data_IF_963527330020
#
_entry.id   IF_963527330020
#
_cell.length_a   1.000
_cell.length_b   1.000
_cell.length_c   1.000
_cell.angle_alpha   90.00
_cell.angle_beta   90.00
_cell.angle_gamma   90.00
#
_symmetry.space_group_name_H-M   'P 1'
#
loop_
_entity.id
_entity.type
_entity.pdbx_description
1 polymer ?
#
# COMPACT_ATOMS: atom_id res chain seq x y z
N UNK A 1 24.53 0.86 -12.68
CA UNK A 1 23.64 0.27 -11.94
C UNK A 1 22.62 -0.05 -12.22
N UNK A 2 22.05 -0.83 -11.66
CA UNK A 2 20.54 -1.55 -11.99
C UNK A 2 19.67 -0.84 -10.96
N UNK A 3 18.68 -0.65 -12.01
CA UNK A 3 17.44 0.20 -11.26
C UNK A 3 16.07 -1.39 -11.30
N UNK A 4 15.89 -0.74 -9.74
CA UNK A 4 14.85 -2.03 -9.53
C UNK A 4 13.45 -1.75 -10.30
N UNK A 5 12.70 -3.05 -10.69
CA UNK A 5 11.94 -3.67 -11.69
C UNK A 5 10.38 -2.94 -10.76
N UNK A 6 10.42 -3.34 -9.09
CA UNK A 6 9.45 -2.94 -8.84
C UNK A 6 10.18 -2.66 -7.48
N UNK A 7 9.03 -1.50 -6.81
CA UNK A 7 8.84 -0.80 -5.55
C UNK A 7 7.86 -0.71 -4.92
N UNK A 8 7.83 -1.41 -3.70
CA UNK A 8 6.77 -1.60 -2.93
C UNK A 8 6.68 -0.18 -1.37
N UNK A 9 5.52 0.08 -1.95
CA UNK A 9 4.96 1.65 -1.16
C UNK A 9 4.04 1.34 -0.26
N UNK A 10 4.44 1.35 0.83
CA UNK A 10 3.48 1.57 2.19
C UNK A 10 4.20 2.66 3.09
N UNK A 11 2.94 3.44 3.32
CA UNK A 11 2.40 4.44 4.10
C UNK A 11 1.96 3.69 5.78
N UNK A 12 2.56 4.37 6.57
CA UNK A 12 1.46 3.95 8.26
C UNK A 12 0.71 5.06 8.43
N UNK A 13 -0.37 5.17 9.32
CA UNK A 13 -1.16 6.23 9.71
C UNK A 13 -0.35 7.27 10.51
N UNK A 14 1.16 7.02 10.46
CA UNK A 14 1.66 8.29 10.96
C UNK A 14 1.81 9.72 10.03
N UNK A 15 1.43 9.27 8.77
CA UNK A 15 0.83 10.58 7.73
C UNK A 15 -0.05 11.41 7.83
N UNK A 16 -1.08 10.68 8.31
CA UNK A 16 -2.50 11.46 8.77
C UNK A 16 -2.64 12.08 10.28
N UNK A 17 -2.24 11.10 11.01
CA UNK A 17 -2.39 11.12 12.84
C UNK A 17 -2.15 12.71 12.88
N UNK A 18 -1.05 13.54 12.55
CA UNK A 18 -0.89 14.80 13.19
C UNK A 18 -1.36 16.09 12.42
N UNK A 19 -2.41 15.70 11.16
CA UNK A 19 -3.14 16.40 10.47
C UNK A 19 -4.04 17.20 11.23
N UNK A 20 -4.43 18.33 10.60
CA UNK A 20 -5.80 18.75 11.29
C UNK A 20 -6.52 19.06 10.36
N UNK A 21 -8.12 19.10 10.30
CA UNK A 21 -9.14 20.05 9.44
C UNK A 21 -10.25 18.77 9.84
N UNK A 22 -10.95 18.69 9.01
CA UNK A 22 -12.26 17.60 8.43
C UNK A 22 -11.20 16.56 8.21
N UNK A 23 -12.05 15.36 8.10
CA UNK A 23 -11.92 14.41 7.57
C UNK A 23 -11.56 14.29 5.76
N UNK A 24 -12.81 14.89 4.97
CA UNK A 24 -12.16 15.21 3.51
C UNK A 24 -10.57 16.23 3.67
N UNK A 25 -10.16 16.91 4.28
CA UNK A 25 -9.09 17.80 4.69
C UNK A 25 -8.27 16.88 4.61
N UNK A 26 -8.44 16.10 5.26
CA UNK A 26 -6.64 15.22 5.83
C UNK A 26 -6.70 14.39 4.60
N UNK A 27 -7.82 13.79 3.87
CA UNK A 27 -8.08 12.74 2.72
C UNK A 27 -6.96 13.73 1.92
N UNK A 28 -7.14 14.53 1.10
CA UNK A 28 -7.23 15.36 0.48
C UNK A 28 -5.45 15.85 0.72
N UNK A 29 -4.76 16.19 1.41
CA UNK A 29 -3.78 16.64 2.07
C UNK A 29 -3.03 15.25 1.87
N UNK A 30 -3.13 14.04 2.33
CA UNK A 30 -2.59 12.98 2.30
C UNK A 30 -2.36 12.34 0.50
N UNK A 31 -3.33 12.68 0.02
CA UNK A 31 -3.61 12.48 -1.17
C UNK A 31 -2.72 13.43 -2.32
N UNK A 32 -2.76 14.11 -1.94
CA UNK A 32 -1.56 15.48 -2.76
C UNK A 32 -0.39 15.22 -2.57
N UNK A 33 0.03 14.72 -1.20
CA UNK A 33 1.37 14.49 -0.68
C UNK A 33 1.84 13.17 -1.56
N UNK A 34 0.96 11.92 -1.48
CA UNK A 34 0.87 10.85 -1.93
C UNK A 34 1.61 11.03 -3.81
N UNK A 35 0.63 11.62 -4.26
CA UNK A 35 0.56 11.76 -5.95
C UNK A 35 1.64 12.40 -6.11
N UNK A 36 2.27 13.70 -5.14
CA UNK A 36 3.74 14.09 -5.74
C UNK A 36 5.16 13.11 -5.38
N UNK A 37 5.09 12.35 -4.43
CA UNK A 37 6.00 11.26 -4.14
C UNK A 37 5.82 10.44 -4.98
N UNK A 38 4.66 9.42 -5.48
CA UNK A 38 4.87 8.75 -6.78
C UNK A 38 4.96 9.37 -8.39
N UNK A 39 4.66 10.39 -8.31
CA UNK A 39 5.44 11.28 -9.70
C UNK A 39 7.25 11.00 -9.72
N UNK A 40 7.46 11.84 -8.49
CA UNK A 40 8.91 11.77 -8.39
C UNK A 40 9.56 10.44 -8.32
N UNK A 41 9.19 9.22 -7.93
CA UNK A 41 9.89 8.26 -8.12
C UNK A 41 9.67 7.90 -9.51
N UNK A 42 8.45 8.14 -9.98
CA UNK A 42 7.94 7.33 -11.51
C UNK A 42 9.04 8.16 -12.20
N UNK A 43 9.68 9.55 -12.21
CA UNK A 43 10.59 10.72 -13.00
C UNK A 43 12.17 9.69 -12.52
N UNK A 44 12.23 9.32 -11.48
CA UNK A 44 13.30 8.85 -11.21
C UNK A 44 13.56 7.28 -11.30
N UNK A 45 12.64 6.75 -12.02
CA UNK A 45 12.46 5.08 -12.29
C UNK A 45 11.37 4.86 -12.78
N UNK A 46 11.56 5.76 -14.52
CA UNK A 46 10.16 5.37 -15.17
C UNK A 46 9.83 4.27 -15.67
N UNK A 47 10.82 3.09 -15.70
CA UNK A 47 10.65 1.40 -16.32
C UNK A 47 10.07 0.72 -14.97
N UNK A 48 10.06 1.39 -13.65
CA UNK A 48 9.58 0.74 -12.42
C UNK A 48 8.12 0.54 -12.49
N UNK A 49 7.68 -0.96 -11.86
CA UNK A 49 6.35 -0.88 -11.62
C UNK A 49 6.19 -0.55 -9.57
N UNK A 50 4.99 0.61 -9.30
CA UNK A 50 5.13 1.06 -7.92
C UNK A 50 3.81 0.22 -7.43
N UNK A 51 4.07 -0.30 -6.81
CA UNK A 51 3.32 -1.43 -5.89
C UNK A 51 2.64 -0.69 -4.63
N UNK A 52 1.88 0.05 -4.42
CA UNK A 52 1.44 0.44 -3.16
C UNK A 52 -0.01 -0.06 -2.67
N UNK A 53 0.68 0.19 -1.51
CA UNK A 53 -0.23 -1.17 -0.57
C UNK A 53 -1.00 -0.28 0.53
N UNK A 54 -2.53 -1.12 0.40
CA UNK A 54 -3.59 0.10 1.57
C UNK A 54 -2.67 0.15 2.85
N UNK A 55 -3.03 1.49 3.09
CA UNK A 55 -2.83 1.37 5.32
C UNK A 55 -3.88 0.04 5.57
N UNK A 56 -3.22 -0.92 6.38
CA UNK A 56 -3.90 -1.25 7.79
C UNK A 56 -4.84 -0.63 8.67
N UNK A 57 -5.72 -1.39 9.06
CA UNK A 57 -6.58 -1.22 10.17
C UNK A 57 -6.06 -1.55 11.94
N UNK A 58 -5.76 -0.72 12.41
CA UNK A 58 -5.23 -0.94 13.33
C UNK A 58 -5.76 -0.74 14.93
N UNK A 59 -6.10 -1.82 15.30
CA UNK A 59 -6.51 -1.62 16.66
C UNK A 59 -6.29 -0.15 17.84
N UNK A 60 -4.50 -0.53 17.77
CA UNK A 60 -4.28 0.77 18.53
C UNK A 60 -4.78 1.90 18.25
N UNK A 61 -5.28 2.46 16.83
CA UNK A 61 -5.90 3.83 16.18
C UNK A 61 -7.22 3.37 15.70
N UNK A 62 -8.17 2.79 16.33
CA UNK A 62 -9.24 2.33 15.72
C UNK A 62 -9.94 3.68 15.41
N UNK A 63 -9.69 4.80 16.21
CA UNK A 63 -10.42 6.39 15.75
C UNK A 63 -10.07 6.53 14.37
N UNK A 64 -8.80 6.26 13.94
CA UNK A 64 -8.62 6.70 12.29
C UNK A 64 -9.50 5.19 11.39
N UNK A 65 -9.76 4.62 11.63
CA UNK A 65 -10.25 3.36 10.72
C UNK A 65 -11.09 3.92 9.61
N UNK A 66 -12.20 4.83 9.69
CA UNK A 66 -12.59 5.27 8.98
C UNK A 66 -11.76 6.24 8.20
N UNK A 67 -11.29 6.86 8.34
CA UNK A 67 -9.94 8.16 7.74
C UNK A 67 -9.43 6.94 6.93
N UNK A 68 -8.99 5.98 7.35
CA UNK A 68 -7.90 5.25 6.68
C UNK A 68 -8.68 4.90 5.21
N UNK A 69 -9.67 4.15 5.74
CA UNK A 69 -10.70 3.81 4.62
C UNK A 69 -11.11 3.93 3.59
N UNK A 70 -10.85 5.67 4.00
CA UNK A 70 -11.15 6.91 2.65
C UNK A 70 -9.94 6.64 1.78
N UNK A 71 -8.86 6.97 2.71
CA UNK A 71 -7.20 7.08 2.12
C UNK A 71 -7.09 5.90 1.33
N UNK A 72 -7.91 4.65 1.54
CA UNK A 72 -7.60 3.28 0.83
C UNK A 72 -8.09 3.42 -0.55
N UNK A 73 -9.21 3.58 -0.16
CA UNK A 73 -10.39 4.42 -1.73
C UNK A 73 -10.02 4.97 -2.42
N UNK A 74 -9.37 6.35 -1.81
CA UNK A 74 -8.48 6.77 -2.86
C UNK A 74 -7.36 6.63 -3.43
N UNK A 75 -6.48 6.39 -3.09
CA UNK A 75 -5.25 4.97 -3.30
C UNK A 75 -5.71 4.34 -4.41
N UNK A 76 -6.57 3.53 -4.32
CA UNK A 76 -7.10 2.46 -5.36
C UNK A 76 -7.60 3.32 -6.27
N UNK A 77 -8.44 4.30 -6.44
CA UNK A 77 -9.06 4.96 -7.27
C UNK A 77 -7.95 5.42 -8.05
N UNK A 78 -7.08 6.22 -7.94
CA UNK A 78 -5.41 6.90 -8.42
C UNK A 78 -4.57 6.01 -8.84
N UNK A 79 -5.04 4.47 -8.45
CA UNK A 79 -3.82 3.42 -9.18
C UNK A 79 -4.60 2.80 -10.53
N UNK A 80 -5.99 2.77 -10.24
CA UNK A 80 -6.43 2.49 -11.43
C UNK A 80 -6.46 3.34 -13.01
N UNK A 81 -6.10 4.48 -12.62
CA UNK A 81 -6.07 5.02 -13.72
C UNK A 81 -4.61 5.80 -14.16
N UNK A 82 -3.73 5.25 -13.30
CA UNK A 82 -2.29 5.71 -13.40
C UNK A 82 -1.52 4.18 -13.67
N UNK A 83 -1.10 3.95 -15.10
CA UNK A 83 -0.49 2.56 -15.69
C UNK A 83 0.69 2.15 -14.46
N UNK A 84 1.56 3.34 -14.18
CA UNK A 84 2.65 2.50 -13.37
C UNK A 84 2.72 2.58 -11.70
N UNK A 85 1.43 2.58 -11.61
CA UNK A 85 1.09 1.95 -10.37
C UNK A 85 -0.18 1.00 -10.09
N UNK A 86 0.06 -0.03 -9.14
CA UNK A 86 -0.18 -1.06 -9.03
C UNK A 86 -0.69 -1.62 -7.14
N UNK A 87 -2.44 -0.86 -6.90
CA UNK A 87 -2.56 -0.90 -5.53
C UNK A 87 -3.18 -2.53 -5.24
N UNK A 88 -2.83 -2.54 -3.93
CA UNK A 88 -2.68 -3.90 -3.23
C UNK A 88 -3.54 -3.69 -1.88
N UNK A 89 -4.79 -3.96 -1.72
CA UNK A 89 -5.19 -3.99 -0.60
C UNK A 89 -5.28 -5.21 0.41
N UNK A 90 -4.69 -4.63 1.73
CA UNK A 90 -4.41 -6.01 2.64
C UNK A 90 -5.02 -5.40 3.83
N UNK A 91 -5.95 -4.59 3.90
CA UNK A 91 -6.80 -4.23 4.93
C UNK A 91 -7.63 -5.08 6.05
N UNK A 92 -8.32 -6.23 5.11
CA UNK A 92 -9.15 -7.29 5.31
C UNK A 92 -8.47 -8.59 6.02
N UNK A 93 -6.74 -8.41 5.96
CA UNK A 93 -5.71 -8.83 6.81
C UNK A 93 -6.14 -8.25 8.77
N UNK A 94 -6.62 -7.50 8.64
CA UNK A 94 -6.68 -6.53 10.30
C UNK A 94 -7.96 -6.43 10.62
N UNK A 95 -8.51 -6.23 9.93
CA UNK A 95 -10.34 -6.49 9.68
C UNK A 95 -10.94 -6.77 9.14
N UNK A 96 -11.92 -6.87 9.61
CA UNK A 96 -13.30 -8.57 8.74
C UNK A 96 -14.36 -7.79 8.83
N UNK A 97 -14.35 -6.42 8.85
CA UNK A 97 -15.86 -5.59 9.25
C UNK A 97 -16.53 -5.43 10.42
N UNK A 98 -16.02 -6.51 11.19
CA UNK A 98 -16.44 -6.36 12.69
C UNK A 98 -15.74 -6.09 14.00
N UNK A 99 -14.45 -6.83 13.53
CA UNK A 99 -13.44 -7.40 14.40
C UNK A 99 -12.02 -6.84 14.15
N UNK A 100 -11.36 -6.80 14.85
CA UNK A 100 -9.34 -6.77 14.63
C UNK A 100 -9.41 -7.88 15.11
N UNK A 101 -8.09 -8.36 14.24
CA UNK A 101 -7.18 -9.35 14.29
C UNK A 101 -6.04 -8.64 15.23
N UNK A 102 -6.00 -8.75 16.49
CA UNK A 102 -5.57 -8.19 18.02
C UNK A 102 -4.27 -9.27 17.59
N UNK A 103 -4.07 -10.68 17.56
CA UNK A 103 -3.45 -11.72 17.70
C UNK A 103 -2.17 -11.54 16.54
N UNK A 104 -2.54 -10.48 15.05
CA UNK A 104 -1.37 -10.00 14.47
C UNK A 104 -1.00 -8.75 15.19
N UNK A 105 -0.77 -8.09 16.08
CA UNK A 105 -0.72 -7.51 16.44
C UNK A 105 0.78 -7.17 17.62
N UNK A 106 2.02 -6.96 17.95
CA UNK A 106 2.65 -6.47 19.55
C UNK A 106 1.33 -5.81 20.23
N UNK A 107 1.73 -5.35 21.51
CA UNK A 107 1.25 -4.52 22.63
C UNK A 107 0.75 -3.52 22.03
N UNK A 108 1.09 -2.83 21.25
CA UNK A 108 0.68 -1.33 21.05
C UNK A 108 -0.23 -1.47 20.31
N UNK A 109 -0.45 -2.57 19.48
CA UNK A 109 -2.11 -2.69 18.36
C UNK A 109 -1.69 -1.84 17.15
N UNK A 110 -0.58 -1.19 16.81
CA UNK A 110 0.01 -0.46 15.81
C UNK A 110 1.23 -1.23 14.81
N UNK A 111 2.21 -1.94 15.48
CA UNK A 111 2.85 -2.50 14.28
C UNK A 111 2.95 -4.31 14.40
N UNK A 112 2.71 -4.83 13.86
CA UNK A 112 2.77 -6.16 13.49
C UNK A 112 3.75 -7.32 14.32
N UNK A 113 3.23 -8.22 14.45
CA UNK A 113 3.85 -8.53 15.33
C UNK A 113 4.70 -9.75 13.95
N UNK A 114 5.10 -11.12 14.54
CA UNK A 114 5.83 -12.21 13.63
C UNK A 114 5.15 -12.76 12.61
N UNK A 115 4.01 -13.05 13.80
CA UNK A 115 2.96 -13.58 12.54
C UNK A 115 2.22 -12.73 11.52
N UNK A 116 2.02 -11.98 12.40
CA UNK A 116 1.32 -10.75 11.21
C UNK A 116 2.08 -9.95 10.28
N UNK A 117 3.17 -10.07 10.28
CA UNK A 117 4.78 -9.98 9.41
C UNK A 117 4.85 -11.03 8.35
N UNK A 118 4.77 -12.26 9.02
CA UNK A 118 4.66 -13.30 8.03
C UNK A 118 3.26 -13.14 6.82
N UNK A 119 1.76 -13.29 7.35
CA UNK A 119 0.73 -13.08 7.09
C UNK A 119 0.68 -11.83 6.16
N UNK A 120 1.16 -11.04 6.07
CA UNK A 120 1.45 -10.04 5.01
C UNK A 120 2.24 -10.17 3.93
N UNK A 121 3.19 -10.51 4.40
CA UNK A 121 4.25 -10.87 3.07
C UNK A 121 3.88 -12.17 2.31
N UNK A 122 3.16 -13.13 2.76
CA UNK A 122 2.73 -14.85 1.99
C UNK A 122 1.35 -14.39 0.94
N UNK A 123 0.59 -13.86 1.91
CA UNK A 123 -0.66 -13.68 1.46
C UNK A 123 -0.91 -12.47 0.14
N UNK A 124 0.14 -11.10 0.96
CA UNK A 124 -0.17 -9.87 0.27
C UNK A 124 0.50 -9.48 -0.78
N UNK A 125 2.25 -9.54 -0.41
CA UNK A 125 3.48 -9.36 -0.85
C UNK A 125 3.71 -10.44 -2.13
N UNK A 126 4.08 -11.47 -1.46
CA UNK A 126 4.74 -12.55 -2.63
C UNK A 126 3.62 -12.93 -3.58
N UNK A 127 1.92 -12.76 -3.78
CA UNK A 127 1.49 -12.82 -4.46
C UNK A 127 1.68 -11.99 -6.11
N UNK A 128 1.95 -10.52 -5.16
CA UNK A 128 2.03 -9.98 -6.47
C UNK A 128 3.65 -9.74 -6.86
N UNK A 129 4.40 -9.71 -6.35
CA UNK A 129 5.76 -10.17 -6.94
C UNK A 129 6.00 -11.32 -7.90
N UNK A 130 5.14 -13.10 -7.80
CA UNK A 130 5.15 -13.96 -8.32
C UNK A 130 4.12 -13.21 -9.36
N UNK A 131 3.15 -12.32 -10.21
CA UNK A 131 2.27 -12.40 -10.68
C UNK A 131 3.41 -11.25 -12.04
N UNK A 132 3.87 -10.55 -11.11
CA UNK A 132 5.01 -9.30 -11.87
C UNK A 132 6.27 -10.38 -12.45
N UNK A 133 6.53 -10.77 -11.73
CA UNK A 133 8.23 -11.52 -12.41
C UNK A 133 7.61 -12.54 -14.28
N UNK A 134 5.92 -13.04 -14.02
CA UNK A 134 5.29 -13.93 -14.96
C UNK A 134 5.54 -13.25 -15.89
N UNK A 135 4.75 -12.01 -15.77
CA UNK A 135 4.92 -10.86 -16.44
C UNK A 135 5.97 -10.60 -17.23
N UNK A 136 6.97 -9.95 -16.43
CA UNK A 136 8.50 -9.43 -17.12
C UNK A 136 9.00 -10.88 -18.06
N UNK A 137 8.96 -12.11 -17.35
CA UNK A 137 9.43 -13.05 -18.24
C UNK A 137 8.68 -13.43 -19.69
N UNK A 138 7.40 -13.12 -19.52
CA UNK A 138 6.89 -13.24 -21.30
C UNK A 138 7.11 -11.77 -21.70
N UNK A 139 7.50 -11.06 -21.70
CA UNK A 139 8.14 -9.57 -21.98
C UNK A 139 9.65 -9.32 -22.36
N UNK A 140 10.29 -10.63 -22.07
CA UNK A 140 11.43 -10.72 -22.62
C UNK A 140 11.24 -11.45 -23.28
N UNK A 141 10.97 -12.98 -23.04
CA UNK A 141 10.51 -13.85 -24.52
C UNK A 141 10.19 -12.97 -25.81
N UNK A 142 9.45 -12.10 -25.35
CA UNK A 142 8.88 -11.41 -27.03
C UNK A 142 9.76 -10.25 -27.46
N UNK A 143 10.78 -9.76 -27.13
CA UNK A 143 11.55 -9.22 -27.34
C UNK A 143 13.05 -9.85 -27.98
N UNK A 144 13.02 -11.16 -27.33
CA UNK A 144 14.24 -12.09 -28.22
C UNK A 144 13.64 -12.68 -29.66
N UNK A 145 12.75 -12.80 -29.57
CA UNK A 145 11.69 -13.30 -30.75
C UNK A 145 11.56 -12.54 -31.74
#
# INVERSE_FOLDING_TARGET
MRHPAIVFFQTGSNDYVSLKGTAAEKVAACMDYKKQMFAEIHDQLPDAKLVVMSGLLLPGRSEYRELTEEINRALAALCEKTDYLWFVDASAMTWDGQRYADELFIKDGIHLNHEGQLSWMRNYIRPVIETMISEFDLTQVQKEG
#
